data_IF_810166096960
#
_entry.id   IF_810166096960
#
_cell.length_a   1.000
_cell.length_b   1.000
_cell.length_c   1.000
_cell.angle_alpha   90.00
_cell.angle_beta   90.00
_cell.angle_gamma   90.00
#
_symmetry.space_group_name_H-M   'P 1'
#
loop_
_entity.id
_entity.type
_entity.pdbx_description
1 polymer ?
#
# COMPACT_ATOMS: atom_id res chain seq x y z
N UNK A 1 -20.93 7.33 -35.25
CA UNK A 1 -19.92 7.08 -34.56
C UNK A 1 -19.95 5.52 -34.24
N UNK A 2 -20.36 4.56 -34.61
CA UNK A 2 -20.82 3.04 -34.26
C UNK A 2 -19.41 2.45 -33.82
N UNK A 3 -17.98 2.66 -34.05
CA UNK A 3 -16.89 1.74 -33.93
C UNK A 3 -16.47 1.89 -32.30
N UNK A 4 -16.19 3.20 -32.04
CA UNK A 4 -15.81 3.86 -30.45
C UNK A 4 -16.07 2.85 -29.62
N UNK A 5 -17.81 2.64 -29.60
CA UNK A 5 -18.41 1.35 -28.76
C UNK A 5 -17.93 0.41 -28.54
N UNK A 6 -17.79 0.14 -29.88
CA UNK A 6 -16.74 -1.56 -30.11
C UNK A 6 -15.57 -1.72 -29.13
N UNK A 7 -14.75 -0.81 -29.56
CA UNK A 7 -13.63 -0.86 -28.48
C UNK A 7 -13.37 -0.51 -27.67
N UNK A 8 -14.33 0.34 -26.59
CA UNK A 8 -14.55 0.34 -25.92
C UNK A 8 -14.75 -1.08 -24.87
N UNK A 9 -16.26 -1.04 -25.07
CA UNK A 9 -16.01 -3.05 -25.29
C UNK A 9 -15.07 -3.93 -25.14
N UNK A 10 -14.39 -3.85 -25.91
CA UNK A 10 -13.15 -4.92 -26.58
C UNK A 10 -12.23 -4.33 -25.07
N UNK A 11 -11.50 -3.45 -25.07
CA UNK A 11 -10.69 -3.08 -23.89
C UNK A 11 -10.98 -3.45 -22.76
N UNK A 12 -12.44 -3.18 -22.13
CA UNK A 12 -13.37 -3.55 -21.37
C UNK A 12 -12.93 -5.33 -20.94
N UNK A 13 -13.45 -5.85 -22.39
CA UNK A 13 -13.06 -7.16 -22.22
C UNK A 13 -12.06 -8.06 -21.90
N UNK A 14 -10.68 -7.51 -22.66
CA UNK A 14 -9.75 -7.40 -23.18
C UNK A 14 -8.96 -7.63 -21.32
N UNK A 15 -9.06 -6.30 -20.40
CA UNK A 15 -9.04 -6.04 -19.08
C UNK A 15 -9.88 -7.16 -18.12
N UNK A 16 -10.79 -7.36 -18.63
CA UNK A 16 -11.39 -8.07 -17.91
C UNK A 16 -10.89 -9.38 -17.65
N UNK A 17 -10.62 -10.12 -18.92
CA UNK A 17 -9.91 -11.08 -19.58
C UNK A 17 -8.49 -11.57 -18.80
N UNK A 18 -7.67 -10.46 -19.13
CA UNK A 18 -6.24 -9.94 -18.44
C UNK A 18 -6.30 -10.35 -16.95
N UNK A 19 -7.51 -9.79 -16.41
CA UNK A 19 -7.05 -9.68 -14.61
C UNK A 19 -7.65 -10.99 -14.11
N UNK A 20 -8.60 -11.68 -14.94
CA UNK A 20 -8.94 -13.00 -14.64
C UNK A 20 -7.92 -14.04 -14.77
N UNK A 21 -7.08 -14.08 -15.85
CA UNK A 21 -5.95 -14.87 -16.01
C UNK A 21 -4.94 -14.87 -15.20
N UNK A 22 -5.00 -14.05 -14.32
CA UNK A 22 -3.52 -13.05 -13.62
C UNK A 22 -4.68 -14.05 -12.13
N UNK A 23 -5.64 -13.17 -12.19
CA UNK A 23 -5.86 -13.44 -10.23
C UNK A 23 -6.61 -14.99 -10.18
N UNK A 24 -7.46 -15.09 -11.31
CA UNK A 24 -7.90 -16.59 -10.88
C UNK A 24 -7.46 -17.63 -10.42
N UNK A 25 -6.13 -18.18 -11.02
CA UNK A 25 -5.12 -19.22 -10.80
C UNK A 25 -4.79 -19.42 -9.36
N UNK A 26 -4.44 -18.08 -8.39
CA UNK A 26 -4.40 -17.59 -7.39
C UNK A 26 -5.46 -18.34 -6.48
N UNK A 27 -6.44 -17.29 -6.68
CA UNK A 27 -7.74 -17.45 -5.88
C UNK A 27 -8.56 -19.19 -6.14
N UNK A 28 -8.12 -19.94 -6.99
CA UNK A 28 -8.36 -21.32 -6.65
C UNK A 28 -7.30 -22.06 -6.18
N UNK A 29 -5.82 -21.37 -5.90
CA UNK A 29 -4.88 -21.70 -5.17
C UNK A 29 -5.09 -22.10 -4.00
N UNK A 30 -5.69 -20.43 -3.46
CA UNK A 30 -5.82 -20.25 -2.37
C UNK A 30 -7.08 -20.68 -2.02
N UNK A 31 -7.92 -22.05 -2.54
CA UNK A 31 -9.23 -22.50 -2.36
C UNK A 31 -10.23 -21.28 -2.02
N UNK A 32 -10.39 -20.36 -3.03
CA UNK A 32 -11.58 -19.44 -2.65
C UNK A 32 -10.80 -17.85 -2.24
N UNK A 33 -10.20 -17.89 -1.84
CA UNK A 33 -9.29 -16.56 -0.78
C UNK A 33 -8.49 -15.85 -2.38
N UNK A 34 -8.61 -14.47 -1.95
CA UNK A 34 -7.71 -13.91 -2.66
C UNK A 34 -6.70 -13.03 -1.72
N UNK A 35 -5.87 -13.33 -1.53
CA UNK A 35 -4.96 -12.67 -0.78
C UNK A 35 -3.92 -11.78 -1.28
N UNK A 36 -3.92 -10.77 -1.13
CA UNK A 36 -3.01 -10.07 -1.20
C UNK A 36 -2.19 -9.72 -0.47
N UNK A 37 -1.07 -10.48 -0.29
CA UNK A 37 0.09 -10.86 0.61
C UNK A 37 0.83 -9.40 0.99
N UNK A 38 1.23 -8.60 -0.37
CA UNK A 38 2.03 -8.10 -0.63
C UNK A 38 2.26 -6.18 -0.18
N UNK A 39 0.54 -6.15 0.41
CA UNK A 39 0.19 -4.92 0.75
C UNK A 39 0.39 -4.91 2.37
N UNK A 40 -0.43 -5.63 2.90
CA UNK A 40 -0.51 -4.99 4.54
C UNK A 40 1.19 -5.41 5.04
N UNK A 41 1.76 -7.01 5.43
CA UNK A 41 3.15 -7.13 6.14
C UNK A 41 4.21 -6.60 5.29
N UNK A 42 4.52 -6.63 3.71
CA UNK A 42 5.38 -6.23 2.96
C UNK A 42 5.70 -4.64 2.97
N UNK A 43 4.78 -3.79 3.16
CA UNK A 43 4.64 -2.82 2.99
C UNK A 43 4.59 -1.73 4.28
N UNK A 44 3.21 -2.20 4.84
CA UNK A 44 2.90 -1.67 6.34
C UNK A 44 3.75 -1.69 7.85
N UNK A 45 4.74 -2.60 7.29
CA UNK A 45 5.83 -2.66 8.48
C UNK A 45 7.14 -2.23 8.38
N UNK A 46 7.17 -1.85 6.97
CA UNK A 46 8.59 -1.21 6.51
C UNK A 46 8.20 0.40 6.69
N UNK A 47 6.67 0.73 6.57
CA UNK A 47 6.06 2.05 6.62
C UNK A 47 5.97 2.20 8.13
N UNK A 48 5.90 1.44 8.79
CA UNK A 48 5.88 1.35 10.51
C UNK A 48 6.92 2.24 11.28
N UNK A 49 8.12 1.28 10.55
CA UNK A 49 9.24 1.16 11.40
C UNK A 49 9.96 2.92 10.50
N UNK A 50 9.76 3.06 9.40
CA UNK A 50 10.35 4.32 8.67
C UNK A 50 9.57 5.55 9.44
N UNK A 51 7.97 5.51 9.69
CA UNK A 51 7.60 6.47 9.89
C UNK A 51 8.04 6.89 11.45
N UNK A 52 8.16 5.80 12.44
CA UNK A 52 8.32 5.80 14.06
C UNK A 52 10.24 6.23 13.86
N UNK A 53 11.15 5.99 13.14
CA UNK A 53 12.27 6.57 13.09
C UNK A 53 12.11 8.26 12.64
N UNK A 54 11.46 8.39 11.42
CA UNK A 54 11.29 9.88 11.42
C UNK A 54 10.84 10.96 12.13
N UNK A 55 9.71 10.20 13.15
CA UNK A 55 9.11 10.93 14.12
C UNK A 55 10.04 11.28 15.16
N UNK A 56 10.63 10.06 16.01
CA UNK A 56 11.74 10.34 16.84
C UNK A 56 13.27 10.88 16.00
N UNK A 57 13.27 11.07 14.94
CA UNK A 57 14.77 11.54 14.64
C UNK A 57 14.57 13.40 14.39
N UNK A 58 13.33 13.68 14.26
CA UNK A 58 12.83 14.99 13.65
C UNK A 58 12.39 15.14 12.46
N UNK A 59 12.98 13.68 11.37
CA UNK A 59 12.52 13.87 9.97
C UNK A 59 11.61 13.83 9.72
N UNK A 60 10.45 13.95 10.05
CA UNK A 60 9.49 13.95 9.45
C UNK A 60 8.37 14.89 8.52
N UNK A 61 9.16 16.06 8.11
CA UNK A 61 8.58 16.94 6.77
C UNK A 61 8.63 16.58 5.60
N UNK A 62 10.08 15.46 5.21
CA UNK A 62 9.98 15.34 4.09
C UNK A 62 10.26 13.70 3.99
N UNK A 63 9.36 12.78 3.19
CA UNK A 63 9.89 11.23 2.98
C UNK A 63 11.41 11.25 1.44
N UNK A 64 12.43 10.96 1.96
CA UNK A 64 13.33 10.23 0.81
C UNK A 64 13.38 8.98 0.65
N UNK A 65 12.68 8.09 1.62
CA UNK A 65 12.37 6.89 1.14
C UNK A 65 11.24 6.43 0.69
N UNK A 66 10.14 7.62 -0.05
CA UNK A 66 8.89 7.06 -0.60
C UNK A 66 9.04 7.11 -2.24
N UNK A 67 9.29 6.40 -2.63
CA UNK A 67 9.09 6.40 -4.28
C UNK A 67 10.20 7.75 -4.68
N UNK A 68 10.14 8.82 -5.57
CA UNK A 68 11.12 10.04 -5.85
C UNK A 68 10.78 10.63 -4.77
N UNK A 69 10.45 10.62 -3.32
CA UNK A 69 9.83 11.75 -2.57
C UNK A 69 8.45 12.05 -2.19
N UNK A 70 8.16 12.12 -1.22
CA UNK A 70 6.52 12.57 -0.46
C UNK A 70 6.68 13.26 0.41
N UNK A 71 5.34 14.13 0.62
CA UNK A 71 5.10 14.99 1.80
C UNK A 71 4.68 13.81 2.84
N UNK A 72 5.79 14.22 3.75
CA UNK A 72 5.37 13.09 5.14
C UNK A 72 4.29 12.99 5.54
N UNK A 73 3.30 14.00 6.38
CA UNK A 73 2.66 14.40 6.95
C UNK A 73 1.41 13.95 6.18
N UNK A 74 0.95 14.30 4.93
CA UNK A 74 0.07 13.66 3.91
C UNK A 74 -0.26 12.39 3.33
N UNK A 75 0.97 11.94 3.31
CA UNK A 75 1.20 10.59 2.64
C UNK A 75 0.94 9.25 4.11
N UNK A 76 1.13 9.73 5.42
CA UNK A 76 0.89 8.63 6.48
C UNK A 76 0.14 9.03 7.38
N UNK A 77 -0.43 10.43 7.05
CA UNK A 77 -1.78 10.43 8.32
C UNK A 77 -2.83 9.13 8.44
N UNK A 78 -2.96 9.48 6.69
CA UNK A 78 -4.07 8.38 7.09
C UNK A 78 -3.88 6.78 7.23
N UNK A 79 -2.21 6.46 7.24
CA UNK A 79 -1.62 5.15 7.42
C UNK A 79 -1.69 5.18 9.19
N UNK A 80 -1.05 6.21 9.63
CA UNK A 80 0.05 5.76 11.20
C UNK A 80 -0.02 6.99 11.75
N UNK A 81 -0.08 8.65 11.06
CA UNK A 81 0.02 9.75 12.16
C UNK A 81 -1.22 10.15 12.32
N UNK A 82 -2.64 9.50 12.27
CA UNK A 82 -4.02 9.83 12.62
C UNK A 82 -4.34 8.55 13.75
N UNK A 83 -3.06 7.51 14.33
CA UNK A 83 -3.51 6.97 14.84
C UNK A 83 -2.87 7.02 15.91
N UNK A 84 -3.82 6.96 17.33
CA UNK A 84 -3.33 7.13 18.54
C UNK A 84 -2.35 6.12 19.15
N UNK A 85 -2.73 4.98 18.69
CA UNK A 85 -1.95 3.44 18.93
C UNK A 85 -0.26 3.69 18.21
N UNK A 86 -0.32 4.52 17.25
CA UNK A 86 1.37 4.58 16.65
C UNK A 86 1.77 5.73 18.04
N UNK A 87 1.40 6.75 17.97
CA UNK A 87 1.62 7.58 19.06
C UNK A 87 2.30 7.21 20.65
N UNK A 88 1.47 6.19 20.75
CA UNK A 88 2.13 5.12 22.34
C UNK A 88 3.73 4.35 21.97
N UNK A 89 3.88 4.01 20.69
CA UNK A 89 4.85 3.60 20.25
C UNK A 89 6.31 4.28 20.55
N UNK A 90 6.22 5.58 20.01
CA UNK A 90 7.07 6.74 20.44
C UNK A 90 8.09 6.23 21.33
N UNK A 91 7.69 6.21 22.28
CA UNK A 91 8.48 6.45 23.38
C UNK A 91 9.41 4.85 23.52
N UNK A 92 9.10 4.05 22.99
CA UNK A 92 9.42 2.73 22.61
C UNK A 92 10.80 2.46 21.84
N UNK A 93 12.25 2.38 21.92
CA UNK A 93 13.14 1.80 20.68
C UNK A 93 12.63 1.24 19.39
N UNK A 94 12.76 1.29 18.13
CA UNK A 94 12.46 0.71 16.76
C UNK A 94 12.37 -0.41 16.74
N UNK A 95 13.12 -1.16 17.52
CA UNK A 95 13.21 -2.46 17.69
C UNK A 95 12.08 -3.28 18.47
N UNK A 96 11.66 -2.33 18.98
CA UNK A 96 9.80 -2.90 20.08
C UNK A 96 8.66 -2.68 19.26
N UNK A 97 8.77 -1.47 18.03
CA UNK A 97 7.73 -1.78 16.98
C UNK A 97 7.87 -3.27 16.08
N UNK A 98 6.27 -3.69 15.30
CA UNK A 98 6.48 -4.54 14.32
C UNK A 98 7.59 -4.08 13.33
#
# INVERSE_FOLDING_TARGET
MPEKRNDILRALLLGMATAAVIFIPFIIYDKGYFLFYGDFNVQQVPFYQMCHDAIRSGNWRWSWTTDLGANFVGSYSFYLLGSPFFWLTIPFPSAAVP
#
